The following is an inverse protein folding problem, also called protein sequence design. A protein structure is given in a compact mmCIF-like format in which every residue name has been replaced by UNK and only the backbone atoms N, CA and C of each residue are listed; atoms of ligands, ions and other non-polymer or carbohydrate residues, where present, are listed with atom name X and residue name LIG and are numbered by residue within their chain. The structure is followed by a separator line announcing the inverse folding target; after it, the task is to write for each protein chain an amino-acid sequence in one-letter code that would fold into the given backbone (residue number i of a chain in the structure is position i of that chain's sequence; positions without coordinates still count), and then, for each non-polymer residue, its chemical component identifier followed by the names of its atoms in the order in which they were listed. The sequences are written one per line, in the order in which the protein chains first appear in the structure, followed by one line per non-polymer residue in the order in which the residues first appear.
data_IF_332911099552
#
_entry.id   IF_332911099552
#
_cell.length_a   1.000
_cell.length_b   1.000
_cell.length_c   1.000
_cell.angle_alpha   90.00
_cell.angle_beta   90.00
_cell.angle_gamma   90.00
#
_symmetry.space_group_name_H-M   'P 1'
#
loop_
_entity.id
_entity.type
_entity.pdbx_description
1 polymer ?
#
# COMPACT_ATOMS: atom_id res chain seq x y z
N UNK A 1 53.00 -10.32 -42.36
CA UNK A 1 51.79 -11.72 -41.99
C UNK A 1 51.36 -11.31 -40.50
N UNK A 2 52.07 -11.65 -39.26
CA UNK A 2 52.17 -11.45 -37.77
C UNK A 2 51.44 -10.37 -37.55
N UNK A 3 51.37 -8.88 -38.21
CA UNK A 3 50.48 -8.04 -37.57
C UNK A 3 49.06 -8.29 -38.27
N UNK A 4 48.86 -8.47 -39.82
CA UNK A 4 47.45 -8.83 -39.98
C UNK A 4 46.62 -9.81 -38.62
N UNK A 5 47.55 -10.97 -38.61
CA UNK A 5 46.68 -11.79 -37.78
C UNK A 5 46.44 -11.34 -36.43
N UNK A 6 47.31 -10.66 -35.65
CA UNK A 6 47.50 -10.01 -34.38
C UNK A 6 46.17 -9.04 -34.42
N UNK A 7 45.43 -7.85 -35.65
CA UNK A 7 44.33 -7.44 -35.44
C UNK A 7 43.32 -8.15 -35.49
N UNK A 8 43.03 -9.37 -36.57
CA UNK A 8 42.18 -10.33 -36.58
C UNK A 8 41.48 -11.05 -35.33
N UNK A 9 42.74 -11.24 -34.58
CA UNK A 9 42.69 -12.23 -33.10
C UNK A 9 41.80 -10.75 -32.13
N UNK A 10 42.28 -9.72 -32.18
CA UNK A 10 41.93 -8.21 -31.69
C UNK A 10 40.40 -8.56 -31.61
N UNK A 11 40.28 -8.66 -32.86
CA UNK A 11 38.61 -8.06 -33.34
C UNK A 11 37.69 -9.10 -33.00
N UNK A 12 37.93 -10.22 -33.11
CA UNK A 12 37.32 -11.69 -32.58
C UNK A 12 36.95 -11.59 -31.35
N UNK A 13 38.34 -11.31 -30.58
CA UNK A 13 38.28 -11.12 -28.78
C UNK A 13 37.29 -10.07 -28.60
N UNK A 14 37.08 -8.72 -28.78
CA UNK A 14 36.72 -7.77 -28.70
C UNK A 14 35.15 -8.40 -29.40
N UNK A 15 34.98 -8.63 -30.36
CA UNK A 15 33.44 -9.28 -30.34
C UNK A 15 32.57 -10.02 -29.94
N UNK A 16 33.74 -11.41 -29.29
CA UNK A 16 33.44 -11.85 -28.56
C UNK A 16 33.00 -11.32 -26.82
N UNK A 17 33.58 -10.67 -26.24
CA UNK A 17 33.58 -9.65 -25.29
C UNK A 17 32.05 -8.81 -25.53
N UNK A 18 32.16 -8.59 -26.53
CA UNK A 18 30.47 -7.74 -26.88
C UNK A 18 29.18 -8.56 -26.46
N UNK A 19 29.28 -9.93 -27.49
CA UNK A 19 28.37 -10.70 -27.19
C UNK A 19 28.31 -11.45 -25.88
N UNK A 20 29.57 -11.86 -25.20
CA UNK A 20 29.31 -11.95 -23.73
C UNK A 20 28.37 -11.42 -22.78
N UNK A 21 28.69 -9.75 -23.06
CA UNK A 21 28.34 -8.79 -22.03
C UNK A 21 26.90 -8.41 -22.52
N UNK A 22 26.58 -8.16 -24.11
CA UNK A 22 24.86 -8.87 -24.46
C UNK A 22 23.99 -9.83 -23.89
N UNK A 23 24.86 -10.92 -24.29
CA UNK A 23 24.15 -12.37 -23.40
C UNK A 23 23.81 -12.08 -22.22
N UNK A 24 24.58 -11.52 -20.99
CA UNK A 24 24.79 -11.67 -19.78
C UNK A 24 23.51 -10.72 -19.54
N UNK A 25 23.93 -9.54 -20.38
CA UNK A 25 22.53 -8.33 -20.08
C UNK A 25 21.13 -8.55 -20.18
N UNK A 26 21.07 -9.96 -20.89
CA UNK A 26 19.71 -9.85 -21.55
C UNK A 26 19.32 -11.37 -20.82
N UNK A 27 19.80 -11.37 -19.81
CA UNK A 27 19.45 -12.62 -18.39
C UNK A 27 18.79 -11.48 -17.42
N UNK A 28 18.72 -9.89 -17.32
CA UNK A 28 18.03 -9.44 -16.35
C UNK A 28 16.34 -10.01 -16.54
N UNK A 29 15.96 -11.15 -15.99
CA UNK A 29 14.25 -11.23 -16.34
C UNK A 29 13.66 -10.41 -15.85
N UNK A 30 13.00 -9.66 -17.11
CA UNK A 30 12.03 -8.31 -16.67
C UNK A 30 11.25 -8.89 -15.42
N UNK A 31 10.59 -7.63 -14.64
CA UNK A 31 9.77 -7.93 -13.34
C UNK A 31 8.83 -8.25 -14.07
N UNK A 32 7.96 -8.95 -13.98
CA UNK A 32 6.33 -8.79 -13.75
C UNK A 32 6.07 -7.76 -13.63
N UNK A 33 5.48 -7.19 -14.33
CA UNK A 33 4.43 -5.92 -14.26
C UNK A 33 3.66 -6.36 -13.01
N UNK A 34 3.42 -5.10 -11.80
CA UNK A 34 3.12 -5.23 -10.48
C UNK A 34 1.74 -5.56 -11.06
N UNK A 35 0.75 -5.99 -10.37
CA UNK A 35 -0.73 -5.43 -9.86
C UNK A 35 -1.35 -5.74 -8.77
N UNK A 36 -2.18 -5.13 -8.41
CA UNK A 36 -3.02 -5.01 -7.24
C UNK A 36 -3.58 -6.28 -6.67
N UNK A 37 -3.92 -7.61 -7.83
CA UNK A 37 -4.19 -8.68 -7.49
C UNK A 37 -3.40 -9.52 -6.78
N UNK A 38 -1.73 -9.44 -6.83
CA UNK A 38 -0.80 -9.86 -6.71
C UNK A 38 0.45 -9.03 -6.00
N UNK A 39 -0.16 -7.86 -5.00
CA UNK A 39 1.04 -7.02 -4.77
C UNK A 39 2.04 -7.32 -4.10
N UNK A 40 3.14 -6.72 -4.25
CA UNK A 40 4.34 -6.63 -3.25
C UNK A 40 5.05 -5.67 -2.32
N UNK A 41 3.75 -5.69 -1.20
CA UNK A 41 4.44 -4.60 0.06
C UNK A 41 5.39 -4.69 0.71
N UNK A 42 6.15 -5.20 0.15
CA UNK A 42 7.72 -5.04 0.90
C UNK A 42 8.54 -3.85 1.27
N UNK A 43 9.13 -3.97 2.12
CA UNK A 43 9.65 -2.28 2.44
C UNK A 43 11.14 -2.15 1.66
N UNK A 44 11.39 -3.63 0.69
CA UNK A 44 12.52 -3.91 0.10
C UNK A 44 12.05 -2.64 -1.77
N UNK A 45 10.57 -2.98 -2.24
CA UNK A 45 10.28 -2.70 -2.99
C UNK A 45 9.94 -1.23 -3.42
N UNK A 46 10.54 -0.79 -4.40
CA UNK A 46 10.09 0.68 -4.75
C UNK A 46 9.22 0.92 -5.77
N UNK A 47 8.34 -0.53 -6.46
CA UNK A 47 7.29 -0.35 -7.29
C UNK A 47 5.98 0.05 -7.13
N UNK A 48 5.08 0.67 -7.72
CA UNK A 48 4.07 0.88 -7.32
C UNK A 48 3.07 0.01 -6.31
N UNK A 49 3.29 -0.98 -6.01
CA UNK A 49 2.40 -1.87 -4.88
C UNK A 49 3.68 -2.25 -3.83
N UNK A 50 4.57 -1.79 -3.90
CA UNK A 50 5.80 -1.62 -2.58
C UNK A 50 5.26 -0.44 -1.68
N UNK A 51 6.10 -0.68 -0.15
CA UNK A 51 6.28 0.06 0.47
C UNK A 51 7.65 1.23 0.92
N UNK A 52 8.55 0.92 0.29
CA UNK A 52 9.56 1.63 0.28
C UNK A 52 9.48 3.31 0.13
N UNK A 53 8.65 4.02 -0.25
CA UNK A 53 8.07 5.14 -0.03
C UNK A 53 7.53 5.65 1.29
N UNK A 54 7.27 4.40 1.72
CA UNK A 54 6.84 4.47 3.33
C UNK A 54 7.82 4.35 4.35
N UNK A 55 8.55 3.74 4.01
CA UNK A 55 9.98 3.41 5.01
C UNK A 55 10.88 4.03 5.09
N UNK A 56 10.73 4.98 3.79
CA UNK A 56 11.87 6.49 3.60
C UNK A 56 11.25 7.60 4.05
N UNK A 57 10.01 7.81 4.14
CA UNK A 57 8.99 8.82 4.59
C UNK A 57 9.43 8.78 5.84
N UNK A 58 9.37 7.46 6.68
CA UNK A 58 9.32 7.26 8.39
C UNK A 58 10.68 7.57 8.98
N UNK A 59 11.82 7.01 8.16
CA UNK A 59 13.27 7.50 7.92
C UNK A 59 13.37 8.95 7.72
N UNK A 60 12.99 9.51 6.82
CA UNK A 60 13.53 10.88 6.72
C UNK A 60 12.86 11.74 7.72
N UNK A 61 11.46 11.44 8.34
CA UNK A 61 10.73 12.08 9.15
C UNK A 61 11.57 12.00 10.66
N UNK A 62 12.63 11.52 10.76
CA UNK A 62 13.74 11.21 11.78
C UNK A 62 13.39 10.40 13.18
N UNK A 63 12.56 9.17 12.39
CA UNK A 63 12.15 7.71 13.37
C UNK A 63 13.32 6.57 13.30
N UNK A 64 13.98 6.32 14.05
CA UNK A 64 14.61 4.91 13.90
C UNK A 64 14.08 3.76 13.68
N UNK A 65 13.88 3.53 12.13
CA UNK A 65 13.07 2.33 11.45
C UNK A 65 13.96 1.52 11.04
N UNK A 66 13.58 0.19 11.63
CA UNK A 66 14.23 -1.20 11.10
C UNK A 66 13.60 -1.81 10.43
N UNK A 67 14.00 -3.05 9.39
CA UNK A 67 13.62 -3.89 8.86
C UNK A 67 13.58 -4.76 9.44
N UNK A 68 12.64 -5.77 10.42
CA UNK A 68 12.36 -6.34 11.11
C UNK A 68 12.73 -8.05 10.15
N UNK A 69 13.71 -8.69 10.31
CA UNK A 69 13.92 -10.29 9.44
C UNK A 69 13.81 -10.92 10.92
N UNK A 70 13.99 -10.85 11.84
CA UNK A 70 13.64 -12.42 12.85
C UNK A 70 12.40 -12.28 12.85
N UNK A 71 11.84 -13.77 13.35
CA UNK A 71 10.58 -14.38 14.32
C UNK A 71 10.37 -12.96 14.94
N UNK A 72 8.91 -13.28 14.92
CA UNK A 72 8.05 -12.25 15.97
C UNK A 72 8.11 -12.16 17.50
N UNK A 73 8.31 -13.94 17.89
CA UNK A 73 8.62 -13.87 19.64
C UNK A 73 9.81 -13.90 19.89
N UNK A 74 10.65 -13.33 19.06
CA UNK A 74 11.84 -12.56 19.65
C UNK A 74 11.68 -11.48 20.11
N UNK A 75 10.41 -10.59 19.96
CA UNK A 75 10.33 -9.07 20.30
C UNK A 75 10.62 -9.27 21.87
N UNK A 76 10.04 -10.35 22.43
CA UNK A 76 10.38 -10.27 24.08
C UNK A 76 11.38 -10.83 24.73
N UNK A 77 12.30 -11.12 24.00
CA UNK A 77 13.76 -11.94 24.13
C UNK A 77 14.15 -10.66 24.16
N UNK A 78 14.40 -9.55 23.01
CA UNK A 78 14.97 -8.57 22.85
C UNK A 78 14.64 -7.19 23.84
N UNK A 79 14.41 -7.03 25.19
CA UNK A 79 13.50 -6.05 25.63
C UNK A 79 14.21 -4.94 25.50
N UNK A 80 16.07 -5.18 25.04
CA UNK A 80 17.01 -3.59 25.43
C UNK A 80 16.35 -2.75 23.58
N UNK A 81 16.58 -4.30 22.63
CA UNK A 81 16.77 -3.65 20.89
C UNK A 81 15.38 -4.18 20.27
N UNK A 82 14.33 -4.11 21.67
CA UNK A 82 12.86 -4.45 20.74
C UNK A 82 12.63 -3.19 20.38
N UNK A 83 11.66 -3.23 19.61
CA UNK A 83 11.01 -2.08 19.05
C UNK A 83 10.02 -1.22 19.21
N UNK A 84 9.65 -0.47 20.09
CA UNK A 84 8.27 0.40 20.44
C UNK A 84 6.77 0.15 19.76
N UNK A 85 7.16 0.10 18.33
CA UNK A 85 5.84 0.10 17.45
C UNK A 85 6.36 -0.87 16.37
N UNK A 86 5.43 -1.79 16.12
CA UNK A 86 5.29 -2.94 15.07
C UNK A 86 4.32 -2.87 14.55
N UNK A 87 5.02 -2.91 13.11
CA UNK A 87 4.32 -2.64 11.80
C UNK A 87 3.89 -3.34 11.05
N UNK A 88 2.82 -4.15 10.85
CA UNK A 88 2.58 -5.25 9.51
C UNK A 88 1.71 -4.82 9.07
N UNK A 89 2.72 -5.09 7.51
CA UNK A 89 1.63 -4.52 5.84
C UNK A 89 1.20 -5.88 5.84
N UNK A 90 -0.04 -6.08 5.34
CA UNK A 90 -0.50 -7.06 4.76
C UNK A 90 -0.58 -6.85 3.13
N UNK A 91 -0.91 -8.33 2.16
CA UNK A 91 -0.81 -9.53 1.82
C UNK A 91 0.39 -10.00 2.76
N UNK A 92 0.85 -11.03 3.96
CA UNK A 92 1.83 -11.31 4.15
C UNK A 92 2.67 -12.45 3.05
N UNK A 93 3.59 -12.86 3.30
CA UNK A 93 4.17 -13.74 2.65
C UNK A 93 4.05 -15.42 3.24
N UNK A 94 4.16 -14.91 4.56
CA UNK A 94 4.10 -16.20 5.44
C UNK A 94 3.44 -16.05 6.44
N UNK A 95 2.44 -17.15 6.85
CA UNK A 95 1.71 -16.77 7.71
C UNK A 95 2.39 -16.88 9.26
N UNK A 96 2.48 -16.31 10.39
CA UNK A 96 2.77 -16.67 11.98
C UNK A 96 2.34 -17.87 12.20
N UNK A 97 3.21 -17.94 12.72
CA UNK A 97 3.16 -19.54 13.55
C UNK A 97 2.55 -18.90 15.10
N UNK A 98 2.05 -19.86 15.05
CA UNK A 98 0.87 -19.88 16.78
C UNK A 98 2.38 -19.57 17.88
N UNK A 99 2.70 -19.82 18.18
CA UNK A 99 4.05 -19.50 18.94
C UNK A 99 4.61 -17.97 18.32
N UNK A 100 5.16 -17.48 17.86
CA UNK A 100 5.36 -16.14 17.01
C UNK A 100 3.93 -14.95 17.07
N UNK A 101 2.72 -15.50 16.87
CA UNK A 101 1.25 -15.07 17.46
C UNK A 101 1.27 -14.58 19.12
N UNK A 102 1.84 -15.63 19.98
CA UNK A 102 1.71 -15.51 21.48
C UNK A 102 2.58 -14.95 21.91
N UNK A 103 3.99 -14.72 21.11
CA UNK A 103 4.76 -13.70 21.27
C UNK A 103 4.72 -12.33 20.92
N UNK A 104 4.03 -11.99 19.76
CA UNK A 104 3.49 -10.88 19.83
C UNK A 104 2.32 -10.02 20.59
N UNK A 105 1.24 -11.21 20.75
CA UNK A 105 0.80 -10.65 21.62
C UNK A 105 1.20 -10.16 22.93
N UNK A 106 1.67 -10.99 23.76
CA UNK A 106 2.52 -11.08 24.94
C UNK A 106 3.56 -9.60 24.94
N UNK A 107 4.29 -9.17 23.54
CA UNK A 107 4.61 -8.20 23.84
C UNK A 107 3.97 -6.40 23.86
N UNK A 108 2.76 -6.86 22.84
CA UNK A 108 1.68 -5.61 23.11
C UNK A 108 0.69 -5.41 24.26
N UNK A 109 0.78 -6.76 25.08
CA UNK A 109 0.47 -6.92 26.81
C UNK A 109 1.43 -6.19 27.72
N UNK A 110 3.00 -5.77 27.35
CA UNK A 110 3.66 -5.47 27.98
C UNK A 110 4.20 -4.14 27.57
N UNK A 111 2.97 -3.83 26.60
CA UNK A 111 3.25 -1.98 26.35
C UNK A 111 3.71 -1.58 24.82
N UNK A 112 3.93 -2.86 24.30
CA UNK A 112 4.66 -2.61 22.39
C UNK A 112 3.48 -2.30 21.83
N UNK A 113 3.77 -1.31 21.11
CA UNK A 113 2.32 -0.78 19.96
C UNK A 113 2.47 -1.63 18.63
N UNK A 114 1.42 -2.43 18.66
CA UNK A 114 1.31 -3.37 16.97
C UNK A 114 0.14 -2.21 15.98
N UNK A 115 1.09 -2.07 14.63
CA UNK A 115 -0.02 -1.41 13.60
C UNK A 115 -0.37 -2.24 12.33
N UNK A 116 -1.40 -2.65 12.44
CA UNK A 116 -1.70 -3.66 11.25
C UNK A 116 -1.96 -2.84 10.01
N UNK A 117 -1.40 -2.85 9.02
CA UNK A 117 -2.18 -2.52 7.69
C UNK A 117 -2.51 -3.22 6.93
N UNK A 118 -3.82 -3.65 6.64
CA UNK A 118 -4.43 -4.73 5.54
C UNK A 118 -5.42 -3.91 4.93
N UNK A 119 -6.10 -4.54 3.54
CA UNK A 119 -6.21 -3.88 2.77
C UNK A 119 -7.80 -5.21 2.92
N UNK A 120 -7.58 -5.99 3.33
CA UNK A 120 -8.80 -7.03 3.46
C UNK A 120 -8.47 -7.97 5.01
N UNK A 121 -8.39 -7.50 5.81
CA UNK A 121 -9.08 -7.32 7.10
C UNK A 121 -9.84 -8.48 7.26
N UNK A 122 -9.27 -9.56 8.10
CA UNK A 122 -10.69 -10.46 8.53
C UNK A 122 -11.26 -10.00 9.21
N UNK A 123 -13.33 -10.32 8.81
CA UNK A 123 -14.08 -9.84 9.61
C UNK A 123 -13.94 -10.05 11.10
N UNK A 124 -13.44 -10.78 11.73
CA UNK A 124 -13.27 -10.95 13.10
C UNK A 124 -12.47 -10.05 14.02
N UNK A 125 -11.51 -9.49 13.23
CA UNK A 125 -10.61 -8.14 13.88
C UNK A 125 -11.52 -6.90 13.30
N UNK A 126 -12.28 -6.56 12.90
CA UNK A 126 -12.89 -5.79 12.77
C UNK A 126 -14.33 -5.27 13.27
N UNK A 127 -13.82 -5.76 14.63
CA UNK A 127 -15.04 -5.72 15.59
C UNK A 127 -14.42 -4.92 16.19
N UNK A 128 -15.46 -3.68 16.87
CA UNK A 128 -15.35 -2.04 17.83
C UNK A 128 -16.18 -2.79 19.07
N UNK A 129 -15.56 -1.93 20.12
CA UNK A 129 -16.50 -1.92 21.38
C UNK A 129 -17.26 -0.66 21.17
N UNK A 130 -17.24 -0.12 20.49
CA UNK A 130 -18.04 1.65 20.61
C UNK A 130 -19.05 1.03 19.44
N UNK A 131 -20.10 2.31 19.45
CA UNK A 131 -21.48 2.55 18.86
C UNK A 131 -21.01 2.97 17.73
N UNK A 132 -19.78 2.71 16.93
CA UNK A 132 -19.31 2.58 15.15
C UNK A 132 -19.06 1.66 14.63
N UNK A 133 -19.05 1.30 13.60
CA UNK A 133 -18.83 0.11 12.64
C UNK A 133 -17.60 0.32 11.57
N UNK A 134 -16.54 -0.28 11.67
CA UNK A 134 -15.54 -0.60 10.83
C UNK A 134 -16.53 -1.89 9.29
N UNK A 135 -16.66 -1.09 8.24
CA UNK A 135 -17.29 -1.82 7.63
C UNK A 135 -16.22 -1.85 5.96
N UNK A 136 -15.64 -2.94 5.76
CA UNK A 136 -14.62 -2.80 4.59
C UNK A 136 -16.13 -3.30 3.55
N UNK A 137 -15.88 -2.06 2.51
CA UNK A 137 -16.51 -1.92 1.22
C UNK A 137 -15.81 -3.19 0.39
N UNK A 138 -16.65 -3.95 0.06
CA UNK A 138 -15.91 -4.89 -1.21
C UNK A 138 -15.70 -4.39 -2.11
N UNK A 139 -14.05 -4.48 -2.50
CA UNK A 139 -13.30 -3.85 -3.45
C UNK A 139 -14.41 -4.30 -4.43
N UNK A 140 -14.60 -3.60 -5.62
CA UNK A 140 -15.10 -4.02 -6.94
C UNK A 140 -13.63 -5.10 -7.61
N UNK A 141 -13.81 -6.23 -7.86
CA UNK A 141 -12.93 -7.28 -8.44
C UNK A 141 -12.32 -7.46 -9.73
N UNK A 142 -13.22 -7.04 -10.10
CA UNK A 142 -12.92 -6.60 -12.21
C UNK A 142 -11.90 -5.20 -11.82
N UNK A 143 -12.17 -4.15 -10.94
CA UNK A 143 -11.36 -3.08 -10.77
C UNK A 143 -9.94 -3.27 -10.46
N UNK A 144 -9.63 -4.14 -9.64
CA UNK A 144 -8.24 -4.38 -9.30
C UNK A 144 -7.35 -5.17 -10.60
N UNK A 145 -8.37 -5.87 -11.23
CA UNK A 145 -7.65 -6.69 -12.05
C UNK A 145 -7.22 -5.86 -13.18
N UNK A 146 -8.20 -4.99 -13.42
CA UNK A 146 -7.98 -4.01 -14.61
C UNK A 146 -6.62 -3.01 -14.22
N UNK A 147 -7.05 -2.07 -13.21
CA UNK A 147 -5.99 -1.16 -12.95
C UNK A 147 -4.66 -1.29 -12.65
N UNK A 148 -4.00 -0.64 -13.73
CA UNK A 148 -2.86 -0.38 -13.48
C UNK A 148 -2.15 0.68 -12.43
N UNK A 149 -1.24 0.11 -11.52
CA UNK A 149 -1.25 0.51 -10.23
C UNK A 149 -0.24 1.97 -10.62
N UNK A 150 0.43 1.80 -11.97
CA UNK A 150 1.72 2.29 -12.37
C UNK A 150 1.12 3.62 -13.25
N UNK A 151 -0.28 3.38 -13.58
CA UNK A 151 -1.46 4.80 -14.15
C UNK A 151 -2.16 5.23 -12.80
N UNK A 152 -1.42 6.37 -12.45
CA UNK A 152 -1.79 7.67 -11.46
C UNK A 152 -2.99 8.13 -11.96
N UNK A 153 -3.51 8.42 -12.96
CA UNK A 153 -4.83 8.49 -13.61
C UNK A 153 -6.11 7.93 -13.36
N UNK A 154 -5.43 6.21 -13.65
CA UNK A 154 -6.61 5.57 -13.27
C UNK A 154 -6.61 5.23 -12.09
N UNK A 155 -5.34 5.02 -11.22
CA UNK A 155 -5.60 5.12 -9.87
C UNK A 155 -6.14 6.53 -9.21
N UNK A 156 -6.40 7.01 -9.72
CA UNK A 156 -7.51 8.53 -8.87
C UNK A 156 -8.48 8.71 -9.62
N UNK A 157 -9.31 8.20 -10.69
CA UNK A 157 -10.37 9.21 -11.36
C UNK A 157 -11.29 8.66 -11.12
N UNK A 158 -11.85 7.80 -9.94
CA UNK A 158 -12.90 8.29 -9.25
C UNK A 158 -12.98 8.74 -7.49
N UNK A 159 -12.25 9.25 -7.44
CA UNK A 159 -11.50 9.34 -5.95
C UNK A 159 -11.50 11.25 -6.04
N UNK A 160 -12.17 12.35 -5.31
CA UNK A 160 -11.91 13.91 -5.39
C UNK A 160 -10.86 14.11 -4.07
N UNK A 161 -10.19 14.68 -4.81
CA UNK A 161 -9.04 15.34 -3.57
C UNK A 161 -9.55 16.37 -2.21
N UNK A 162 -8.72 15.98 -1.43
CA UNK A 162 -9.40 16.50 -0.07
C UNK A 162 -8.61 16.90 0.51
N UNK A 163 -9.11 18.16 1.03
CA UNK A 163 -7.91 18.70 2.22
C UNK A 163 -8.14 18.09 3.21
N UNK A 164 -6.52 17.70 4.12
CA UNK A 164 -5.55 17.31 5.13
C UNK A 164 -6.77 17.68 6.61
N UNK A 165 -7.55 16.87 7.19
CA UNK A 165 -7.99 17.52 8.36
C UNK A 165 -7.09 17.25 9.39
N UNK A 166 -6.03 16.82 9.57
CA UNK A 166 -5.38 16.76 10.45
C UNK A 166 -3.87 17.66 10.00
N UNK A 167 -3.94 18.80 10.78
CA UNK A 167 -1.98 19.44 10.91
C UNK A 167 -1.29 18.62 11.18
N UNK A 168 -0.18 17.97 10.30
CA UNK A 168 0.67 17.58 10.79
C UNK A 168 2.21 17.62 9.96
N UNK A 169 3.71 17.45 10.51
CA UNK A 169 4.34 17.85 9.77
C UNK A 169 4.16 17.66 8.08
N UNK A 170 3.57 16.03 8.19
CA UNK A 170 3.44 15.55 7.01
C UNK A 170 2.55 16.14 5.92
N UNK A 171 1.83 16.84 6.54
CA UNK A 171 0.36 17.69 5.46
C UNK A 171 0.56 19.38 5.97
N UNK A 172 1.77 20.00 6.48
CA UNK A 172 1.91 21.59 6.30
C UNK A 172 2.75 21.31 4.35
N UNK A 173 1.96 22.61 4.16
CA UNK A 173 1.68 23.21 3.21
C UNK A 173 1.25 22.38 1.90
N UNK A 174 0.59 21.06 1.85
CA UNK A 174 -0.32 20.54 1.20
C UNK A 174 -1.71 20.77 0.93
N UNK A 175 -2.05 21.41 -0.09
CA UNK A 175 -3.08 22.09 -0.18
C UNK A 175 -4.38 20.91 -0.26
N UNK A 176 -4.26 19.68 -0.96
CA UNK A 176 -5.11 18.61 -1.05
C UNK A 176 -4.03 17.37 -1.08
N UNK A 177 -4.77 15.99 -0.48
CA UNK A 177 -4.76 14.83 -0.99
C UNK A 177 -5.64 14.36 -1.89
N UNK A 178 -5.42 13.42 -2.87
CA UNK A 178 -6.42 12.35 -3.36
C UNK A 178 -6.02 11.42 -2.90
N UNK A 179 -7.04 10.53 -3.02
CA UNK A 179 -6.73 9.32 -2.59
C UNK A 179 -6.63 8.29 -3.73
N UNK A 180 -6.02 6.62 -3.89
CA UNK A 180 -6.18 6.13 -4.63
C UNK A 180 -8.30 5.41 -4.68
N UNK A 181 -8.68 4.97 -6.00
CA UNK A 181 -10.07 4.63 -6.34
C UNK A 181 -10.04 3.58 -5.74
N UNK A 182 -8.96 2.80 -5.02
CA UNK A 182 -9.17 1.20 -5.10
C UNK A 182 -8.49 1.51 -2.94
N UNK A 183 -8.44 2.65 -2.96
CA UNK A 183 -8.56 3.08 -1.01
C UNK A 183 -9.83 3.20 -1.14
N UNK A 184 -10.28 2.31 0.18
CA UNK A 184 -11.34 2.25 0.95
C UNK A 184 -12.02 3.45 1.49
N UNK A 185 -13.32 3.97 0.90
CA UNK A 185 -14.13 5.14 1.29
C UNK A 185 -14.71 4.55 2.66
N UNK A 186 -14.06 4.45 3.80
CA UNK A 186 -14.62 4.33 5.15
C UNK A 186 -15.39 5.63 5.19
N UNK A 187 -17.02 5.09 5.14
CA UNK A 187 -17.73 6.70 5.48
C UNK A 187 -18.32 6.19 7.11
N UNK A 188 -17.38 6.73 7.82
CA UNK A 188 -17.59 6.23 9.27
C UNK A 188 -19.09 7.12 9.64
N UNK A 189 -19.92 6.21 9.61
CA UNK A 189 -21.51 6.76 9.48
C UNK A 189 -21.40 6.51 11.28
N UNK A 190 -21.48 7.60 11.44
CA UNK A 190 -22.10 7.58 13.63
C UNK A 190 -24.05 7.71 12.79
N UNK A 191 -24.34 6.74 13.66
CA UNK A 191 -25.66 6.51 13.75
C UNK A 191 -26.03 7.22 15.32
N UNK A 192 -26.01 8.79 15.14
CA UNK A 192 -26.66 9.68 15.97
C UNK A 192 -27.32 10.85 15.06
N UNK A 193 -28.70 10.25 15.07
CA UNK A 193 -29.85 10.93 14.45
C UNK A 193 -29.68 12.41 15.50
N UNK A 194 -29.04 13.21 15.34
CA UNK A 194 -28.95 14.42 15.46
C UNK A 194 -28.87 15.28 14.63
N UNK A 195 -30.22 15.90 13.77
CA UNK A 195 -30.67 16.42 12.67
C UNK A 195 -29.65 17.98 12.12
N UNK A 196 -28.63 18.13 11.47
CA UNK A 196 -28.81 19.40 10.98
C UNK A 196 -28.81 18.85 9.42
N UNK A 197 -29.58 18.86 8.84
CA UNK A 197 -29.30 19.42 7.32
C UNK A 197 -29.20 20.47 7.11
N UNK A 198 -27.57 20.85 6.61
CA UNK A 198 -27.79 21.74 5.22
C UNK A 198 -27.34 21.47 3.80
N UNK A 199 -29.10 22.18 3.40
CA UNK A 199 -28.62 21.84 1.93
C UNK A 199 -27.77 22.61 0.71
N UNK A 200 -27.59 22.05 0.05
CA UNK A 200 -27.68 22.85 -1.58
C UNK A 200 -28.35 22.14 -2.57
N UNK A 201 -29.57 22.34 -2.42
CA UNK A 201 -30.50 21.57 -3.32
C UNK A 201 -30.60 22.52 -4.53
N UNK A 202 -29.60 22.03 -5.67
CA UNK A 202 -30.01 22.85 -6.71
C UNK A 202 -30.01 21.54 -7.75
N UNK A 203 -31.18 21.04 -7.81
CA UNK A 203 -31.88 20.96 -9.84
C UNK A 203 -32.86 20.29 -9.68
N UNK A 204 -33.88 21.24 -9.01
CA UNK A 204 -35.16 21.38 -9.22
C UNK A 204 -35.39 21.76 -11.06
N UNK A 205 -35.40 20.63 -11.90
CA UNK A 205 -35.89 21.14 -13.31
C UNK A 205 -37.68 20.18 -13.11
N UNK A 206 -38.52 20.81 -13.09
CA UNK A 206 -40.35 20.71 -13.26
C UNK A 206 -40.33 20.05 -14.37
N UNK A 207 -41.00 19.23 -14.73
CA UNK A 207 -41.92 18.71 -15.02
C UNK A 207 -43.51 17.62 -14.61
N UNK A 208 -44.17 18.81 -14.65
CA UNK A 208 -45.51 18.35 -14.08
C UNK A 208 -46.54 17.80 -15.58
N UNK A 209 -46.61 17.10 -15.52
CA UNK A 209 -47.76 16.77 -16.49
C UNK A 209 -48.87 16.10 -14.97
N UNK A 210 -50.00 16.43 -15.57
CA UNK A 210 -51.58 16.52 -14.50
C UNK A 210 -51.97 15.42 -16.01
N UNK A 211 -52.22 13.96 -15.16
CA UNK A 211 -53.54 13.01 -15.85
C UNK A 211 -54.32 12.16 -14.59
N UNK A 212 -55.50 12.81 -15.11
CA UNK A 212 -57.04 12.75 -13.76
C UNK A 212 -57.08 11.39 -13.63
N UNK A 213 -58.41 11.63 -12.66
CA UNK A 213 -59.18 10.64 -12.33
C UNK A 213 -60.02 9.95 -13.13
N UNK A 214 -59.90 8.45 -13.30
CA UNK A 214 -61.52 7.99 -12.67
C UNK A 214 -61.22 6.93 -11.38
#
# INVERSE_FOLDING_TARGET
MKQKLFIITVFILAAAILVGLNAASYTQKQQAPESEAAPNRSSYNPGPTGTQAFYTLLTETGRKVIRWQTPADDLVARKVDAPTTFVIIGPRRRDFADQEVTGLLRWVAEGGRLVMIDREPVERLVTTTAKWKVAVVPQNFIAILDTDPSDQAKMTASTAAAKPVQLSRLTLGVNAVQFFAICVRDRIRSDLHVGYTIGKDQNSVTDLQPEAAI
#
